data_IF_328415926978
#
_entry.id   IF_328415926978
#
_cell.length_a   1.000
_cell.length_b   1.000
_cell.length_c   1.000
_cell.angle_alpha   90.00
_cell.angle_beta   90.00
_cell.angle_gamma   90.00
#
_symmetry.space_group_name_H-M   'P 1'
#
loop_
_entity.id
_entity.type
_entity.pdbx_description
1 polymer ?
#
# COMPACT_ATOMS: atom_id res chain seq x y z
N UNK A 1 11.82 18.40 -14.51
CA UNK A 1 11.67 18.96 -13.29
C UNK A 1 10.79 20.07 -12.82
N UNK A 2 9.56 18.98 -12.03
CA UNK A 2 8.46 19.80 -11.12
C UNK A 2 8.86 20.53 -10.30
N UNK A 3 8.13 22.19 -10.38
CA UNK A 3 7.87 23.10 -9.66
C UNK A 3 7.13 22.13 -8.23
N UNK A 4 7.32 23.36 -7.44
CA UNK A 4 7.25 23.03 -6.04
C UNK A 4 5.72 22.73 -5.69
N UNK A 5 5.07 23.36 -6.49
CA UNK A 5 3.57 23.14 -6.76
C UNK A 5 2.83 22.35 -7.20
N UNK A 6 3.57 22.35 -8.43
CA UNK A 6 3.84 20.74 -9.47
C UNK A 6 3.02 19.27 -8.26
N UNK A 7 4.74 19.55 -7.65
CA UNK A 7 5.20 18.17 -6.36
C UNK A 7 3.78 18.20 -5.58
N UNK A 8 3.60 19.14 -4.69
CA UNK A 8 2.80 19.76 -3.80
C UNK A 8 1.34 19.10 -4.02
N UNK A 9 0.85 19.56 -5.86
CA UNK A 9 -0.56 19.04 -6.11
C UNK A 9 -0.06 17.34 -6.30
N UNK A 10 0.64 16.68 -6.86
CA UNK A 10 1.08 15.46 -7.26
C UNK A 10 0.86 14.46 -6.09
N UNK A 11 1.70 15.31 -5.06
CA UNK A 11 1.41 14.36 -3.82
C UNK A 11 0.21 13.99 -3.09
N UNK A 12 -0.52 15.18 -3.22
CA UNK A 12 -1.85 15.72 -2.86
C UNK A 12 -3.06 14.47 -3.75
N UNK A 13 -2.56 14.75 -4.91
CA UNK A 13 -3.31 13.45 -6.00
C UNK A 13 -2.87 12.32 -5.72
N UNK A 14 -1.65 11.73 -4.95
CA UNK A 14 -1.37 10.37 -5.10
C UNK A 14 -1.90 9.83 -3.44
N UNK A 15 -2.22 10.57 -2.44
CA UNK A 15 -2.64 10.73 -1.25
C UNK A 15 -3.99 10.37 -1.52
N UNK A 16 -5.28 10.66 -2.48
CA UNK A 16 -6.57 10.58 -2.70
C UNK A 16 -6.38 9.36 -2.97
N UNK A 17 -5.78 8.91 -4.67
CA UNK A 17 -5.62 7.98 -5.40
C UNK A 17 -5.09 6.88 -4.53
N UNK A 18 -4.39 6.76 -3.24
CA UNK A 18 -4.02 5.61 -2.66
C UNK A 18 -5.48 5.37 -1.71
N UNK A 19 -5.86 6.10 -1.05
CA UNK A 19 -7.08 5.78 0.14
C UNK A 19 -8.51 5.65 -0.51
N UNK A 20 -8.44 5.88 -2.08
CA UNK A 20 -10.08 5.38 -3.23
C UNK A 20 -9.11 3.92 -3.09
N UNK A 21 -7.61 3.66 -3.58
CA UNK A 21 -7.96 2.31 -4.14
C UNK A 21 -7.53 1.26 -2.79
N UNK A 22 -7.14 1.41 -1.98
CA UNK A 22 -7.57 0.90 -0.79
C UNK A 22 -8.61 0.78 -0.09
N UNK A 23 -9.39 1.78 -0.25
CA UNK A 23 -10.88 1.40 -0.01
C UNK A 23 -11.33 0.41 -1.00
N UNK A 24 -11.51 0.50 -2.28
CA UNK A 24 -11.72 -0.79 -3.23
C UNK A 24 -11.25 -2.28 -3.03
N UNK A 25 -10.14 -2.10 -1.98
CA UNK A 25 -9.70 -3.24 -1.91
C UNK A 25 -10.50 -4.09 -0.68
N UNK A 26 -10.55 -3.18 0.57
CA UNK A 26 -11.41 -3.24 1.71
C UNK A 26 -12.77 -3.43 1.00
N UNK A 27 -13.21 -2.92 0.15
CA UNK A 27 -14.99 -3.13 0.22
C UNK A 27 -15.23 -4.41 -1.20
N UNK A 28 -14.27 -5.01 -1.43
CA UNK A 28 -14.35 -5.67 -2.84
C UNK A 28 -14.42 -5.03 -4.06
N UNK A 29 -14.24 -3.82 -4.39
CA UNK A 29 -14.66 -3.08 -5.44
C UNK A 29 -13.28 -3.28 -6.37
N UNK A 30 -13.11 -4.55 -6.78
CA UNK A 30 -12.18 -5.15 -7.62
C UNK A 30 -11.94 -4.86 -8.99
N UNK A 31 -13.38 -4.71 -9.53
CA UNK A 31 -13.51 -3.43 -10.72
C UNK A 31 -12.75 -2.12 -10.54
N UNK A 32 -13.14 -1.40 -9.57
CA UNK A 32 -12.23 0.02 -9.66
C UNK A 32 -11.57 -0.07 -9.19
N UNK A 33 -10.59 -0.97 -8.22
CA UNK A 33 -8.99 -1.59 -8.05
C UNK A 33 -8.39 -1.30 -8.85
N UNK A 34 -8.64 -2.44 -9.83
CA UNK A 34 -8.45 -2.93 -11.06
C UNK A 34 -8.21 -1.90 -12.11
N UNK A 35 -8.98 -1.10 -12.17
CA UNK A 35 -8.85 0.35 -13.12
C UNK A 35 -8.01 1.10 -12.52
N UNK A 36 -7.45 0.95 -11.61
CA UNK A 36 -6.62 2.16 -11.21
C UNK A 36 -4.80 1.66 -10.97
N UNK A 37 -5.23 0.34 -11.51
CA UNK A 37 -3.61 -0.34 -12.07
C UNK A 37 -3.23 0.20 -13.57
N UNK A 38 -1.97 -0.09 -13.50
CA UNK A 38 -1.25 0.16 -14.66
C UNK A 38 -1.73 -0.93 -15.67
N UNK A 39 -1.59 -0.89 -16.63
CA UNK A 39 -1.32 -1.71 -17.93
C UNK A 39 -0.72 -3.34 -17.62
N UNK A 40 0.18 -3.55 -16.85
CA UNK A 40 0.98 -4.63 -16.67
C UNK A 40 -0.26 -5.60 -16.07
N UNK A 41 -1.43 -4.97 -15.29
CA UNK A 41 -2.35 -5.95 -14.43
C UNK A 41 -3.56 -6.03 -15.24
N UNK A 42 -3.68 -5.56 -16.52
CA UNK A 42 -5.02 -5.81 -17.71
C UNK A 42 -4.76 -7.04 -18.34
N UNK A 43 -3.90 -7.65 -18.18
CA UNK A 43 -3.68 -8.63 -19.03
C UNK A 43 -4.61 -9.55 -18.34
N UNK A 44 -4.22 -9.49 -16.92
CA UNK A 44 -5.17 -10.73 -16.25
C UNK A 44 -6.46 -10.61 -15.61
N UNK A 45 -6.99 -11.32 -16.05
CA UNK A 45 -8.58 -11.39 -15.89
C UNK A 45 -9.23 -10.25 -14.39
N UNK A 46 -10.57 -10.09 -14.45
CA UNK A 46 -10.79 -9.70 -12.97
C UNK A 46 -11.59 -10.63 -12.17
N UNK A 47 -11.44 -11.89 -12.83
CA UNK A 47 -11.76 -13.54 -11.48
C UNK A 47 -10.26 -13.43 -11.33
N UNK A 48 -9.33 -13.72 -12.08
CA UNK A 48 -7.66 -13.85 -11.72
C UNK A 48 -7.83 -12.81 -10.65
N UNK A 49 -7.46 -11.87 -11.02
CA UNK A 49 -6.96 -10.39 -10.02
C UNK A 49 -7.70 -10.57 -8.86
N UNK A 50 -8.68 -10.97 -8.33
CA UNK A 50 -9.68 -10.90 -7.51
C UNK A 50 -9.23 -12.23 -6.19
N UNK A 51 -9.46 -13.34 -7.20
CA UNK A 51 -8.59 -14.43 -6.44
C UNK A 51 -7.38 -14.47 -6.12
N UNK A 52 -6.34 -13.52 -6.55
CA UNK A 52 -5.09 -13.38 -6.28
C UNK A 52 -4.71 -12.80 -4.91
N UNK A 53 -5.46 -11.22 -4.52
CA UNK A 53 -5.72 -10.64 -4.06
C UNK A 53 -6.48 -10.89 -2.56
N UNK A 54 -7.21 -12.29 -3.00
CA UNK A 54 -8.00 -12.89 -1.85
C UNK A 54 -7.24 -13.65 -1.02
N UNK A 55 -6.46 -14.29 -2.07
CA UNK A 55 -5.48 -15.57 -1.73
C UNK A 55 -3.90 -14.94 -0.89
N UNK A 56 -3.73 -13.88 -1.94
CA UNK A 56 -1.86 -13.22 -1.11
C UNK A 56 -2.50 -11.92 -0.65
N UNK A 57 -3.52 -11.62 -0.80
CA UNK A 57 -3.66 -10.06 0.11
C UNK A 57 -4.95 -10.02 1.19
N UNK A 58 -5.42 -11.20 1.97
CA UNK A 58 -6.42 -10.72 2.44
C UNK A 58 -6.83 -9.59 3.79
N UNK A 59 -5.67 -9.16 3.85
CA UNK A 59 -5.14 -8.15 4.97
C UNK A 59 -6.16 -7.12 4.85
N UNK A 60 -6.26 -6.47 3.30
CA UNK A 60 -7.21 -5.64 2.73
C UNK A 60 -8.88 -5.44 2.86
N UNK A 61 -9.15 -6.36 2.83
CA UNK A 61 -10.30 -6.77 3.17
C UNK A 61 -10.86 -6.74 4.93
N UNK A 62 -9.96 -7.11 5.84
CA UNK A 62 -10.14 -6.92 7.33
C UNK A 62 -10.20 -5.77 8.24
N UNK A 63 -8.59 -4.82 6.57
CA UNK A 63 -8.86 -3.42 7.40
C UNK A 63 -10.08 -2.65 7.81
N UNK A 64 -10.13 -2.08 8.89
CA UNK A 64 -11.34 -1.05 9.38
C UNK A 64 -10.55 0.85 8.47
N UNK A 65 -9.67 1.09 8.70
CA UNK A 65 -9.33 2.08 8.26
C UNK A 65 -7.85 2.54 7.58
N UNK A 66 -7.44 3.19 7.06
CA UNK A 66 -6.61 3.85 5.91
C UNK A 66 -5.60 5.36 6.72
N UNK A 67 -4.59 4.85 6.90
CA UNK A 67 -3.92 6.38 6.66
C UNK A 67 -2.72 6.31 5.77
N UNK A 68 -2.75 8.00 5.25
CA UNK A 68 -1.26 7.82 4.21
C UNK A 68 -0.71 8.69 5.08
N UNK A 69 0.78 8.12 4.74
CA UNK A 69 2.34 8.88 5.47
C UNK A 69 2.81 9.31 4.72
N UNK A 70 4.12 9.11 4.08
CA UNK A 70 4.94 9.80 3.10
C UNK A 70 4.88 9.33 1.63
N UNK A 71 5.23 10.38 1.49
CA UNK A 71 5.21 9.76 -0.38
C UNK A 71 6.91 9.92 -0.79
N UNK A 72 7.36 9.24 -1.44
CA UNK A 72 8.74 9.78 -2.37
C UNK A 72 8.32 9.82 -3.64
N UNK A 73 8.84 10.52 -4.28
CA UNK A 73 8.33 10.83 -5.66
C UNK A 73 10.11 11.20 -6.59
N UNK A 74 10.65 10.24 -7.49
CA UNK A 74 11.47 11.04 -8.64
C UNK A 74 11.31 11.18 -9.82
N UNK A 75 9.83 11.03 -10.38
CA UNK A 75 9.69 11.31 -11.65
C UNK A 75 9.14 10.33 -12.56
N UNK A 76 9.78 9.42 -12.56
CA UNK A 76 9.64 8.15 -13.21
C UNK A 76 8.66 7.38 -11.68
N UNK A 77 8.71 7.17 -11.07
CA UNK A 77 7.63 6.44 -9.90
C UNK A 77 7.43 7.06 -8.78
N UNK A 78 6.19 6.72 -8.52
CA UNK A 78 6.47 7.14 -6.64
C UNK A 78 5.75 6.40 -5.14
N UNK A 79 6.57 6.32 -4.40
CA UNK A 79 5.71 5.29 -3.51
C UNK A 79 5.18 5.93 -2.11
N UNK A 80 4.16 6.01 -2.32
CA UNK A 80 3.22 5.86 -1.08
C UNK A 80 3.16 4.80 0.11
N UNK A 81 3.96 5.62 1.38
CA UNK A 81 3.55 4.89 2.39
C UNK A 81 2.06 4.70 3.14
N UNK A 82 1.47 3.96 3.77
CA UNK A 82 0.09 3.61 3.57
C UNK A 82 0.18 2.61 5.31
N UNK A 83 -0.90 2.93 6.09
CA UNK A 83 -0.97 1.90 7.31
C UNK A 83 -2.45 1.59 7.32
N UNK A 84 -2.57 0.20 7.24
CA UNK A 84 -4.25 -0.43 7.43
C UNK A 84 -4.01 -0.55 9.03
N UNK A 85 -5.20 0.14 9.29
CA UNK A 85 -5.51 -0.24 11.08
C UNK A 85 -6.93 -1.44 10.76
N UNK A 86 -6.30 -2.21 12.00
CA UNK A 86 -7.57 -3.77 12.05
C UNK A 86 -8.48 -3.52 13.39
N UNK A 87 -9.58 -4.02 13.75
CA UNK A 87 -10.68 -4.14 14.64
C UNK A 87 -9.53 -4.54 15.98
N UNK A 88 -8.82 -5.56 15.52
CA UNK A 88 -7.42 -5.66 16.89
C UNK A 88 -6.79 -4.85 17.25
N UNK A 89 -7.26 -3.40 16.95
CA UNK A 89 -5.89 -2.28 17.37
C UNK A 89 -4.37 -2.32 16.78
N UNK A 90 -4.35 -3.07 15.65
CA UNK A 90 -2.94 -3.60 15.20
C UNK A 90 -3.04 -2.91 13.63
N UNK A 91 -1.46 -2.86 13.34
CA UNK A 91 -1.75 -2.09 11.99
C UNK A 91 -0.91 -3.20 11.36
N UNK A 92 -0.68 -2.74 9.93
CA UNK A 92 0.46 -3.16 8.85
C UNK A 92 0.61 -1.88 7.95
N UNK A 93 1.53 -2.41 7.65
CA UNK A 93 2.43 -0.96 6.55
C UNK A 93 2.16 -1.59 5.33
N UNK A 94 1.65 -0.52 4.15
CA UNK A 94 1.63 -1.23 2.95
C UNK A 94 2.29 -0.21 2.11
N UNK A 95 3.25 -0.57 0.91
CA UNK A 95 3.64 1.10 0.03
C UNK A 95 2.69 0.49 -1.46
N UNK A 96 2.58 1.74 -1.67
CA UNK A 96 1.68 1.17 -3.04
C UNK A 96 2.52 2.71 -3.86
N UNK A 97 2.61 1.65 -5.50
CA UNK A 97 3.65 2.48 -6.40
C UNK A 97 3.01 2.70 -6.85
N UNK A 98 3.30 3.73 -7.94
CA UNK A 98 2.58 4.53 -8.69
C UNK A 98 3.74 4.87 -10.03
N UNK A 99 3.28 4.65 -10.90
CA UNK A 99 3.99 5.46 -12.13
C UNK A 99 2.99 6.24 -13.05
N UNK A 100 3.79 7.22 -13.91
CA UNK A 100 3.05 7.71 -14.99
C UNK A 100 2.91 7.20 -15.95
N UNK A 101 1.37 6.70 -16.61
CA UNK A 101 0.89 6.81 -17.87
C UNK A 101 -0.02 7.69 -18.31
N UNK A 102 -0.09 7.98 -19.51
CA UNK A 102 -0.89 8.37 -20.74
C UNK A 102 -2.28 8.93 -19.86
N UNK A 103 -3.05 8.25 -18.99
CA UNK A 103 -4.37 9.21 -18.40
C UNK A 103 -4.05 9.63 -16.65
N UNK A 104 -2.71 9.34 -16.68
CA UNK A 104 -2.17 9.85 -14.90
C UNK A 104 -1.29 8.91 -14.53
N UNK A 105 -1.37 9.20 -13.27
CA UNK A 105 -0.54 8.02 -12.58
C UNK A 105 -1.24 6.41 -11.81
N UNK A 106 -1.16 5.68 -12.61
CA UNK A 106 -1.11 4.46 -12.26
C UNK A 106 -0.40 3.70 -11.04
N UNK A 107 -1.44 2.44 -10.44
CA UNK A 107 -0.58 1.35 -9.36
C UNK A 107 -0.12 0.40 -10.10
N UNK A 108 1.43 0.71 -10.11
CA UNK A 108 2.15 -0.66 -10.81
C UNK A 108 2.27 -1.69 -9.74
N UNK A 109 2.88 -1.77 -8.51
CA UNK A 109 3.00 -2.56 -7.18
C UNK A 109 2.51 -2.26 -6.37
N UNK A 110 1.89 -3.03 -5.20
CA UNK A 110 1.44 -3.03 -3.74
C UNK A 110 2.18 -4.11 -3.01
N UNK A 111 2.50 -3.57 -2.00
CA UNK A 111 3.00 -4.60 -0.88
C UNK A 111 2.75 -4.42 0.35
N UNK A 112 2.65 -5.43 1.03
CA UNK A 112 1.72 -5.33 2.56
C UNK A 112 3.21 -6.27 3.27
N UNK A 113 3.61 -5.00 4.41
CA UNK A 113 4.16 -5.48 5.22
C UNK A 113 3.87 -5.43 7.07
N UNK A 114 3.89 -6.28 7.38
CA UNK A 114 3.56 -6.60 8.77
C UNK A 114 4.15 -5.64 9.58
N UNK A 115 3.73 -4.62 10.70
CA UNK A 115 4.69 -4.15 11.84
C UNK A 115 4.46 -4.76 12.89
N UNK A 116 3.34 -4.71 13.75
CA UNK A 116 3.10 -5.11 15.14
C UNK A 116 2.73 -6.75 15.35
N UNK A 117 2.81 -7.38 14.57
CA UNK A 117 1.80 -9.10 14.29
C UNK A 117 1.93 -9.61 12.84
N UNK A 118 2.20 -11.14 13.37
CA UNK A 118 1.73 -12.14 12.74
C UNK A 118 0.28 -11.99 11.52
N UNK A 119 0.30 -11.52 10.40
CA UNK A 119 -1.44 -11.60 10.28
C UNK A 119 -1.38 -12.77 9.71
N UNK A 120 -1.90 -13.82 10.30
CA UNK A 120 -2.27 -15.50 9.81
C UNK A 120 -3.06 -15.33 8.51
N UNK A 121 -2.95 -15.79 7.24
CA UNK A 121 -1.98 -16.65 7.02
C UNK A 121 -0.44 -16.34 6.61
N UNK A 122 -0.24 -14.97 6.17
CA UNK A 122 1.05 -14.33 5.53
C UNK A 122 2.34 -14.69 6.38
N UNK A 123 2.62 -14.81 7.44
CA UNK A 123 3.63 -15.45 8.28
C UNK A 123 4.15 -16.67 7.74
N UNK A 124 4.99 -17.06 7.03
CA UNK A 124 5.81 -18.26 6.84
C UNK A 124 6.49 -18.62 8.48
N UNK A 125 6.19 -20.06 8.87
CA UNK A 125 6.82 -20.05 9.90
C UNK A 125 8.28 -19.66 10.25
N UNK A 126 9.01 -19.02 10.17
CA UNK A 126 10.66 -19.07 10.33
C UNK A 126 10.70 -17.64 11.28
N UNK A 127 11.60 -18.02 12.53
CA UNK A 127 11.86 -16.34 13.53
C UNK A 127 13.06 -16.49 13.02
N UNK A 128 13.42 -15.09 12.46
CA UNK A 128 13.94 -14.37 12.42
C UNK A 128 13.78 -12.89 12.23
N UNK A 129 14.05 -11.58 12.90
CA UNK A 129 15.57 -11.76 14.02
C UNK A 129 14.51 -10.30 14.94
N UNK A 130 15.56 -10.49 15.97
CA UNK A 130 14.94 -9.43 16.98
C UNK A 130 14.65 -8.14 17.06
N UNK A 131 13.98 -7.42 17.37
CA UNK A 131 14.00 -6.29 17.36
C UNK A 131 14.22 -5.37 18.70
N UNK A 132 15.28 -5.88 18.84
CA UNK A 132 15.57 -5.12 20.41
C UNK A 132 16.04 -3.80 19.95
N UNK A 133 15.33 -3.00 20.01
CA UNK A 133 15.58 -1.23 19.60
C UNK A 133 15.55 -1.48 21.51
N UNK A 134 16.38 -1.65 22.39
CA UNK A 134 17.82 -1.36 23.41
C UNK A 134 17.80 0.09 23.45
N UNK A 135 17.13 1.25 23.78
CA UNK A 135 17.77 2.40 23.34
C UNK A 135 18.53 2.76 25.27
N UNK A 136 19.73 2.87 24.55
CA UNK A 136 20.50 2.88 25.69
C UNK A 136 21.01 4.51 25.77
N UNK A 137 20.39 5.19 27.05
CA UNK A 137 20.44 6.30 27.09
C UNK A 137 22.21 6.30 27.83
N UNK A 138 23.01 7.34 27.06
CA UNK A 138 24.15 7.70 27.78
C UNK A 138 24.48 8.73 28.71
N UNK A 139 23.84 8.71 29.91
CA UNK A 139 24.22 9.61 30.83
C UNK A 139 25.30 9.94 31.12
N UNK A 140 26.27 11.17 30.75
CA UNK A 140 27.26 11.82 30.67
C UNK A 140 28.11 12.09 32.08
#
# INVERSE_FOLDING_TARGET
MRDTLQTLLLHQQLTDETQIFLQALRTNDFTHAKHMMSEVWREMSLPDFQAMIQKELPAFAKSTATFVGLIMDDGQEAVVDAFLYFSNEKWAACDVTFAPNRDGWKVIRLSLREIDWAIEPFSPTEPSLSSRSESMEVEG
#
